data_IF_341800363347
#
_entry.id   IF_341800363347
#
_cell.length_a   1.000
_cell.length_b   1.000
_cell.length_c   1.000
_cell.angle_alpha   90.00
_cell.angle_beta   90.00
_cell.angle_gamma   90.00
#
_symmetry.space_group_name_H-M   'P 1'
#
loop_
_entity.id
_entity.type
_entity.pdbx_description
1 polymer ?
#
# COMPACT_ATOMS: atom_id res chain seq x y z
N UNK A 1 7.78 11.36 -28.22
CA UNK A 1 7.82 10.30 -27.57
C UNK A 1 7.51 10.54 -26.25
N UNK A 2 8.21 11.24 -25.19
CA UNK A 2 8.31 11.63 -23.75
C UNK A 2 7.22 11.75 -23.77
N UNK A 3 5.92 12.80 -23.82
CA UNK A 3 4.67 12.75 -23.11
C UNK A 3 3.78 11.44 -23.69
N UNK A 4 4.04 10.60 -24.56
CA UNK A 4 3.37 9.22 -25.28
C UNK A 4 3.55 8.34 -23.70
N UNK A 5 5.08 8.22 -23.66
CA UNK A 5 5.23 7.04 -22.17
C UNK A 5 4.91 7.23 -21.10
N UNK A 6 4.60 8.84 -20.69
CA UNK A 6 4.15 9.22 -19.50
C UNK A 6 3.08 9.34 -19.13
N UNK A 7 2.31 9.36 -20.82
CA UNK A 7 0.74 9.36 -20.79
C UNK A 7 0.26 7.66 -20.47
N UNK A 8 1.23 6.71 -21.14
CA UNK A 8 0.24 5.98 -21.09
C UNK A 8 0.91 5.00 -19.66
N UNK A 9 1.85 5.56 -19.35
CA UNK A 9 1.91 4.45 -17.47
C UNK A 9 1.24 5.37 -16.32
N UNK A 10 1.00 6.67 -16.97
CA UNK A 10 -0.25 7.45 -15.83
C UNK A 10 -1.40 6.91 -16.05
N UNK A 11 -1.56 6.73 -17.10
CA UNK A 11 -3.25 5.96 -17.60
C UNK A 11 -3.03 4.65 -17.23
N UNK A 12 -2.45 3.95 -17.76
CA UNK A 12 -2.69 2.42 -16.81
C UNK A 12 -2.83 2.42 -15.65
N UNK A 13 -1.86 3.10 -14.54
CA UNK A 13 -2.10 3.47 -13.15
C UNK A 13 -3.24 4.32 -12.87
N UNK A 14 -3.66 5.34 -13.28
CA UNK A 14 -4.45 6.06 -12.54
C UNK A 14 -5.84 5.19 -12.81
N UNK A 15 -6.20 4.81 -14.01
CA UNK A 15 -7.85 4.52 -14.62
C UNK A 15 -8.23 3.05 -13.30
N UNK A 16 -7.16 1.96 -13.31
CA UNK A 16 -8.12 1.44 -11.48
C UNK A 16 -8.55 2.32 -10.64
N UNK A 17 -7.83 3.43 -10.13
CA UNK A 17 -8.20 4.42 -9.13
C UNK A 17 -9.86 5.11 -9.68
N UNK A 18 -9.56 5.57 -10.62
CA UNK A 18 -10.95 6.21 -11.18
C UNK A 18 -12.43 5.03 -11.45
N UNK A 19 -11.82 3.71 -11.77
CA UNK A 19 -12.51 2.83 -11.96
C UNK A 19 -13.47 2.91 -10.24
N UNK A 20 -12.15 2.40 -9.64
CA UNK A 20 -13.23 2.34 -7.70
C UNK A 20 -13.82 3.01 -7.08
N UNK A 21 -13.24 4.63 -7.54
CA UNK A 21 -13.88 5.85 -7.40
C UNK A 21 -15.50 5.85 -7.86
N UNK A 22 -15.34 5.42 -9.05
CA UNK A 22 -16.78 5.61 -9.74
C UNK A 22 -17.85 4.89 -8.99
N UNK A 23 -17.36 3.23 -9.40
CA UNK A 23 -18.33 2.19 -9.13
C UNK A 23 -18.46 2.06 -7.79
N UNK A 24 -17.77 2.63 -6.80
CA UNK A 24 -17.97 1.90 -5.28
C UNK A 24 -18.86 3.64 -4.82
N UNK A 25 -19.58 4.42 -5.71
CA UNK A 25 -20.20 5.51 -4.86
C UNK A 25 -19.44 6.60 -4.62
N UNK A 26 -18.26 6.30 -4.47
CA UNK A 26 -17.09 7.41 -3.47
C UNK A 26 -17.91 9.10 -3.70
N UNK A 27 -18.01 9.24 -5.48
CA UNK A 27 -18.70 10.50 -5.65
C UNK A 27 -19.84 10.65 -5.35
N UNK A 28 -20.69 9.96 -4.87
CA UNK A 28 -22.51 10.57 -4.19
C UNK A 28 -21.80 10.61 -3.14
N UNK A 29 -20.92 10.14 -2.07
CA UNK A 29 -20.78 10.63 -0.90
C UNK A 29 -19.57 12.24 -0.73
N UNK A 30 -19.37 12.94 -1.85
CA UNK A 30 -18.67 13.82 -1.86
C UNK A 30 -17.33 13.79 -1.21
N UNK A 31 -16.63 12.40 -1.30
CA UNK A 31 -15.80 11.74 -0.58
C UNK A 31 -14.02 12.55 -1.10
N UNK A 32 -13.83 13.28 -2.25
CA UNK A 32 -13.36 13.56 -2.60
C UNK A 32 -12.04 14.06 -1.80
N UNK A 33 -12.83 15.72 -1.08
CA UNK A 33 -11.94 16.21 -0.08
C UNK A 33 -11.45 15.34 1.00
N UNK A 34 -12.25 14.31 1.09
CA UNK A 34 -12.06 13.14 2.36
C UNK A 34 -10.72 12.00 2.13
N UNK A 35 -10.73 12.09 0.70
CA UNK A 35 -9.70 11.35 0.22
C UNK A 35 -8.23 12.19 -0.18
N UNK A 36 -8.76 13.25 -0.15
CA UNK A 36 -7.50 13.99 -0.31
C UNK A 36 -6.62 14.35 0.99
N UNK A 37 -7.53 14.49 1.98
CA UNK A 37 -7.53 14.38 3.43
C UNK A 37 -6.27 13.43 4.21
N UNK A 38 -7.14 12.15 3.61
CA UNK A 38 -6.26 11.18 3.91
C UNK A 38 -5.23 10.82 3.56
N UNK A 39 -4.94 11.12 1.97
CA UNK A 39 -3.25 11.14 1.62
C UNK A 39 -2.59 12.62 2.26
N UNK A 40 -3.05 13.57 2.86
CA UNK A 40 -2.62 14.56 3.30
C UNK A 40 -1.48 13.70 4.68
N UNK A 41 -2.46 13.20 5.40
CA UNK A 41 -1.92 12.44 6.43
C UNK A 41 -1.31 11.75 5.98
N UNK A 42 -1.19 10.68 5.17
CA UNK A 42 -0.42 9.90 4.20
C UNK A 42 1.29 10.65 4.25
N UNK A 43 1.50 11.30 3.91
CA UNK A 43 2.47 12.75 3.00
C UNK A 43 2.87 13.01 4.70
N UNK A 44 2.17 13.18 5.97
CA UNK A 44 3.06 13.48 6.94
C UNK A 44 3.55 12.45 7.55
N UNK A 45 2.66 11.20 7.55
CA UNK A 45 3.71 9.78 8.03
C UNK A 45 5.18 9.14 7.89
N UNK A 46 4.41 9.19 5.96
CA UNK A 46 5.37 9.16 5.34
C UNK A 46 6.67 9.84 5.28
N UNK A 47 6.89 11.26 5.26
CA UNK A 47 7.77 12.19 5.73
C UNK A 47 8.41 12.28 7.51
N UNK A 48 7.61 11.74 8.06
CA UNK A 48 7.70 11.05 9.89
C UNK A 48 8.57 9.89 9.60
N UNK A 49 8.60 9.06 8.50
CA UNK A 49 8.98 7.81 8.80
C UNK A 49 10.04 7.84 8.19
N UNK A 50 10.40 8.72 7.39
CA UNK A 50 11.82 9.26 6.62
C UNK A 50 12.60 9.46 7.34
N UNK A 51 12.35 10.22 8.33
CA UNK A 51 12.98 10.98 9.21
C UNK A 51 13.92 10.04 10.28
N UNK A 52 12.43 8.99 10.59
CA UNK A 52 13.11 8.20 11.96
C UNK A 52 14.42 7.51 11.28
N UNK A 53 13.95 6.97 9.87
CA UNK A 53 14.86 6.41 9.34
C UNK A 53 15.96 6.81 9.39
N UNK A 54 16.11 8.03 8.49
CA UNK A 54 17.13 8.79 8.79
C UNK A 54 18.29 8.77 10.32
N UNK A 55 17.25 9.35 10.66
CA UNK A 55 18.21 9.23 12.36
C UNK A 55 18.39 7.98 13.39
N UNK A 56 17.69 7.47 13.07
CA UNK A 56 17.97 5.72 14.04
C UNK A 56 18.68 5.04 13.00
N UNK A 57 18.95 4.74 11.70
CA UNK A 57 19.47 4.41 10.54
C UNK A 57 20.24 5.08 9.77
N UNK A 58 21.12 5.94 10.16
CA UNK A 58 21.93 6.34 9.47
C UNK A 58 22.71 5.56 8.67
N UNK A 59 22.86 5.32 7.40
CA UNK A 59 23.35 4.30 6.50
C UNK A 59 24.87 5.01 6.85
N UNK A 60 25.66 4.51 7.65
CA UNK A 60 27.11 4.99 7.90
C UNK A 60 27.87 4.58 6.77
N UNK A 61 28.15 5.33 5.87
CA UNK A 61 28.34 5.54 4.35
C UNK A 61 28.57 4.15 3.88
N UNK A 62 28.32 3.62 3.27
CA UNK A 62 28.03 2.88 1.58
C UNK A 62 27.20 3.19 0.63
N UNK A 63 27.05 4.29 -0.19
CA UNK A 63 26.33 4.80 -1.41
C UNK A 63 27.02 3.58 -2.54
N UNK A 64 28.61 3.32 -2.20
CA UNK A 64 28.56 2.52 -3.04
C UNK A 64 28.65 0.67 -2.77
N UNK A 65 28.40 -0.23 -3.94
CA UNK A 65 27.87 -1.64 -4.13
C UNK A 65 26.64 -1.50 -3.06
N UNK A 66 25.63 -2.33 -3.50
CA UNK A 66 24.83 -3.44 -3.04
C UNK A 66 25.72 -4.75 -3.23
N UNK A 67 26.59 -4.64 -1.87
CA UNK A 67 26.56 -5.99 -1.42
C UNK A 67 25.68 -6.81 -0.85
N UNK A 68 25.12 -7.98 -1.47
CA UNK A 68 24.08 -8.73 -0.81
C UNK A 68 24.19 -9.60 0.02
N UNK A 69 25.72 -9.32 0.46
CA UNK A 69 25.79 -10.00 1.82
C UNK A 69 25.81 -9.27 2.84
N UNK A 70 25.50 -8.06 3.41
CA UNK A 70 25.03 -7.34 4.34
C UNK A 70 23.68 -7.33 4.57
N UNK A 71 23.06 -8.31 4.66
CA UNK A 71 21.46 -8.23 4.89
C UNK A 71 21.92 -8.72 6.72
N UNK A 72 20.87 -7.69 7.40
CA UNK A 72 21.38 -8.02 8.59
C UNK A 72 20.02 -7.92 8.84
N UNK A 73 19.08 -9.34 10.14
CA UNK A 73 17.92 -9.02 9.67
C UNK A 73 17.39 -8.14 11.17
N UNK A 74 18.23 -7.68 11.79
CA UNK A 74 17.81 -7.14 12.91
C UNK A 74 17.28 -5.96 12.09
N UNK A 75 18.16 -4.85 11.45
CA UNK A 75 17.53 -3.93 9.96
C UNK A 75 16.81 -3.90 9.75
N UNK A 76 16.29 -4.89 9.09
CA UNK A 76 15.37 -4.71 8.60
C UNK A 76 13.95 -5.73 9.26
N UNK A 77 13.91 -5.80 10.41
CA UNK A 77 13.03 -6.16 11.36
C UNK A 77 13.40 -4.68 11.86
N UNK A 78 13.66 -4.11 12.54
CA UNK A 78 13.30 -2.47 12.98
C UNK A 78 12.69 -1.69 11.75
N UNK A 79 13.04 -1.76 10.51
CA UNK A 79 12.79 -1.01 8.62
C UNK A 79 10.92 -1.30 9.34
N UNK A 80 10.13 -2.71 9.69
CA UNK A 80 9.53 -3.16 9.46
C UNK A 80 8.74 -2.50 10.66
N UNK A 81 9.08 -1.99 11.78
CA UNK A 81 8.56 -1.44 13.02
C UNK A 81 7.82 -0.09 12.56
N UNK A 82 8.72 0.09 11.51
CA UNK A 82 8.48 1.83 11.57
C UNK A 82 7.30 1.73 10.61
N UNK A 83 7.40 0.77 9.64
CA UNK A 83 5.66 0.34 9.08
C UNK A 83 4.33 0.15 9.57
N UNK A 84 4.83 0.05 11.12
CA UNK A 84 3.14 0.23 12.12
C UNK A 84 2.87 1.35 12.05
N UNK A 85 3.91 2.72 12.00
CA UNK A 85 2.87 3.90 11.57
C UNK A 85 2.23 4.24 10.59
N UNK A 86 2.37 3.51 9.49
CA UNK A 86 1.40 4.08 8.49
C UNK A 86 0.16 3.29 9.30
N UNK A 87 -0.15 2.24 9.51
CA UNK A 87 -1.42 1.05 10.19
C UNK A 87 -1.78 2.78 11.74
N UNK A 88 -1.03 2.93 12.58
CA UNK A 88 -1.54 4.06 12.98
C UNK A 88 -2.28 5.33 12.45
N UNK A 89 -1.23 5.86 11.41
CA UNK A 89 -2.17 7.06 10.70
C UNK A 89 -2.98 6.67 10.11
N UNK A 90 -3.82 5.51 9.25
CA UNK A 90 -4.25 4.93 8.85
C UNK A 90 -5.78 5.07 9.88
N UNK A 91 -5.52 4.63 11.02
CA UNK A 91 -6.63 4.67 11.95
C UNK A 91 -6.71 5.55 12.51
N UNK A 92 -6.02 6.89 12.72
CA UNK A 92 -6.01 8.44 12.58
C UNK A 92 -7.18 8.83 11.97
N UNK A 93 -6.82 8.51 10.36
CA UNK A 93 -7.67 9.23 9.33
C UNK A 93 -9.23 8.77 9.91
N UNK A 94 -9.24 7.34 10.04
CA UNK A 94 -10.66 6.36 9.75
C UNK A 94 -11.22 7.10 11.00
N UNK A 95 -10.54 7.96 11.89
CA UNK A 95 -11.15 8.63 13.33
C UNK A 95 -12.02 9.91 12.50
N UNK A 96 -11.84 10.05 11.89
CA UNK A 96 -11.73 11.84 11.02
C UNK A 96 -12.68 11.76 10.08
N UNK A 97 -13.03 10.60 9.58
CA UNK A 97 -14.70 9.98 8.51
C UNK A 97 -15.28 9.67 9.28
N UNK A 98 -16.44 10.81 8.99
CA UNK A 98 -18.05 10.61 9.59
C UNK A 98 -18.84 9.62 8.50
N UNK A 99 -19.38 8.68 9.05
CA UNK A 99 -20.29 8.35 7.88
C UNK A 99 -19.96 6.80 8.11
N UNK A 100 -20.46 5.61 7.29
CA UNK A 100 -20.91 4.12 7.63
C UNK A 100 -19.72 3.38 7.04
N UNK A 101 -19.47 2.96 7.93
CA UNK A 101 -17.99 1.53 7.89
C UNK A 101 -17.01 1.35 6.80
N UNK A 102 -18.20 0.68 5.97
CA UNK A 102 -17.97 0.31 4.34
C UNK A 102 -17.36 2.06 4.14
N UNK A 103 -17.79 3.07 3.53
CA UNK A 103 -17.83 4.54 3.22
C UNK A 103 -16.32 5.08 3.28
N UNK A 104 -15.86 4.66 5.05
CA UNK A 104 -14.50 5.10 5.80
C UNK A 104 -13.55 4.18 4.91
N UNK A 105 -13.53 3.11 5.37
CA UNK A 105 -12.82 2.13 4.62
C UNK A 105 -12.04 2.56 3.42
N UNK A 106 -13.44 2.48 2.16
CA UNK A 106 -13.04 2.73 1.05
C UNK A 106 -11.98 4.42 0.70
N UNK A 107 -12.69 5.12 1.54
CA UNK A 107 -12.06 6.62 1.01
C UNK A 107 -10.73 6.23 2.33
N UNK A 108 -10.54 5.98 2.83
CA UNK A 108 -8.51 5.96 3.67
C UNK A 108 -7.89 5.05 2.59
N UNK A 109 -8.51 4.04 2.38
CA UNK A 109 -7.38 3.20 1.64
C UNK A 109 -7.44 3.46 0.47
N UNK A 110 -8.11 4.25 -0.78
CA UNK A 110 -8.30 4.80 -1.93
C UNK A 110 -7.62 6.29 -2.01
N UNK A 111 -7.58 6.88 -0.71
CA UNK A 111 -6.86 8.30 -0.45
C UNK A 111 -5.48 7.87 -0.16
N UNK A 112 -4.82 6.72 0.62
CA UNK A 112 -3.45 6.12 0.95
C UNK A 112 -3.18 5.84 -0.30
N UNK A 113 -3.52 4.62 -1.10
CA UNK A 113 -3.18 4.80 -2.04
C UNK A 113 -2.74 5.53 -3.36
N UNK A 114 -3.83 6.47 -3.26
CA UNK A 114 -4.03 7.55 -4.41
C UNK A 114 -1.95 8.56 -3.83
N UNK A 115 -2.31 8.72 -2.37
CA UNK A 115 -0.75 9.63 -2.28
C UNK A 115 0.31 8.84 -2.36
N UNK A 116 0.05 7.56 -2.21
CA UNK A 116 1.46 6.53 -2.46
C UNK A 116 1.84 6.77 -3.81
N UNK A 117 0.80 6.36 -4.73
CA UNK A 117 0.79 6.68 -6.37
C UNK A 117 1.11 8.05 -6.82
N UNK A 118 0.86 9.08 -6.08
CA UNK A 118 1.41 10.43 -6.10
C UNK A 118 2.62 10.84 -6.10
N UNK A 119 2.89 10.33 -4.79
CA UNK A 119 4.30 10.90 -4.11
C UNK A 119 5.20 10.21 -4.95
N UNK A 120 5.09 8.57 -4.55
CA UNK A 120 5.95 7.72 -4.61
C UNK A 120 6.69 7.29 -6.24
N UNK A 121 5.71 7.72 -7.13
CA UNK A 121 5.51 7.38 -8.70
C UNK A 121 5.30 8.17 -9.48
N UNK A 122 4.70 9.28 -9.42
CA UNK A 122 4.54 10.21 -10.27
C UNK A 122 5.92 11.23 -10.80
N UNK A 123 6.88 11.09 -9.71
CA UNK A 123 8.27 11.90 -10.14
C UNK A 123 9.16 10.77 -10.99
N UNK A 124 9.25 9.23 -10.59
CA UNK A 124 9.26 8.10 -11.31
C UNK A 124 8.74 8.38 -12.82
N UNK A 125 7.29 8.62 -13.23
CA UNK A 125 7.20 8.45 -14.60
C UNK A 125 7.71 9.82 -15.06
N UNK A 126 7.22 10.94 -14.33
CA UNK A 126 7.84 12.13 -15.02
C UNK A 126 9.20 11.90 -15.31
N UNK A 127 10.62 11.57 -14.99
CA UNK A 127 11.99 11.10 -14.97
C UNK A 127 11.96 10.68 -15.94
N UNK A 128 11.48 9.05 -15.65
CA UNK A 128 11.51 8.30 -17.27
C UNK A 128 10.86 8.68 -18.14
N UNK A 129 9.70 9.53 -18.49
CA UNK A 129 9.80 10.26 -19.36
C UNK A 129 10.44 11.34 -20.55
N UNK A 130 11.47 11.46 -19.27
CA UNK A 130 12.71 12.73 -19.71
C UNK A 130 13.56 11.82 -20.74
N UNK A 131 13.79 10.23 -20.44
CA UNK A 131 14.66 9.17 -21.06
C UNK A 131 14.71 9.28 -22.73
N UNK A 132 15.84 8.67 -23.16
CA UNK A 132 15.87 8.39 -24.75
C UNK A 132 15.28 7.42 -25.12
N UNK A 133 15.10 6.38 -24.19
CA UNK A 133 14.85 4.88 -24.70
C UNK A 133 14.01 4.68 -23.08
N UNK A 134 13.04 3.83 -23.63
CA UNK A 134 11.84 3.25 -22.88
C UNK A 134 12.27 2.00 -22.26
N UNK A 135 12.24 1.95 -21.06
CA UNK A 135 12.50 0.83 -19.99
C UNK A 135 11.29 0.17 -19.43
N UNK A 136 11.16 -1.16 -19.38
CA UNK A 136 10.07 -2.12 -19.22
C UNK A 136 9.90 -1.96 -17.09
N UNK A 137 10.64 -0.78 -17.17
CA UNK A 137 10.59 -0.57 -15.82
C UNK A 137 9.64 0.21 -15.17
N UNK A 138 9.18 1.37 -16.28
CA UNK A 138 8.09 2.40 -15.52
C UNK A 138 6.92 1.48 -15.66
N UNK A 139 6.79 0.58 -16.67
CA UNK A 139 5.51 -0.27 -16.78
C UNK A 139 5.38 -1.38 -15.66
N UNK A 140 6.11 -1.85 -15.17
CA UNK A 140 6.54 -2.63 -13.92
C UNK A 140 5.63 -2.12 -13.05
N UNK A 141 6.69 -0.50 -12.72
CA UNK A 141 5.81 0.27 -11.58
C UNK A 141 4.81 0.28 -11.72
N UNK A 142 4.21 1.03 -13.10
CA UNK A 142 2.35 0.86 -13.06
C UNK A 142 1.75 -0.56 -12.79
N UNK A 143 2.02 -1.42 -12.67
CA UNK A 143 1.45 -2.44 -12.66
C UNK A 143 1.50 -2.60 -11.03
N UNK A 144 2.80 -2.46 -10.12
CA UNK A 144 2.75 -2.07 -8.96
C UNK A 144 2.12 -1.27 -8.07
N UNK A 145 1.72 -0.37 -8.83
CA UNK A 145 1.02 0.48 -8.07
C UNK A 145 -1.13 0.24 -8.34
N UNK A 146 -1.25 -0.87 -9.27
CA UNK A 146 -2.45 -1.11 -9.38
C UNK A 146 -2.34 -2.44 -7.84
N UNK A 147 -1.41 -3.16 -7.86
CA UNK A 147 -1.54 -4.07 -7.08
C UNK A 147 -1.46 -3.48 -5.29
N UNK A 148 -1.04 -2.40 -5.04
CA UNK A 148 -0.65 -1.47 -4.30
C UNK A 148 -2.45 -1.19 -3.80
N UNK A 149 -3.15 -0.69 -4.81
CA UNK A 149 -4.45 -0.34 -4.18
C UNK A 149 -5.03 -1.97 -3.54
N UNK A 150 -4.98 -2.60 -3.73
CA UNK A 150 -5.54 -4.05 -3.24
C UNK A 150 -5.15 -4.05 -2.27
N UNK A 151 -3.58 -3.69 -2.18
CA UNK A 151 -3.26 -4.13 -0.96
C UNK A 151 -3.48 -3.00 0.34
N UNK A 152 -3.83 -1.47 0.17
CA UNK A 152 -4.06 -0.92 0.86
C UNK A 152 -5.44 -0.75 1.47
N UNK A 153 -6.30 -1.11 0.27
CA UNK A 153 -7.88 -1.20 0.72
C UNK A 153 -7.74 -2.61 2.02
N UNK A 154 -7.04 -3.87 1.60
CA UNK A 154 -6.88 -4.87 2.56
C UNK A 154 -6.79 -4.46 3.64
N UNK A 155 -5.62 -3.29 3.61
CA UNK A 155 -5.28 -2.96 5.00
C UNK A 155 -5.86 -1.97 5.90
N UNK A 156 -6.47 -1.45 5.02
CA UNK A 156 -7.58 -0.18 5.88
C UNK A 156 -9.03 -1.04 6.29
N UNK A 157 -9.35 -2.20 5.36
CA UNK A 157 -10.16 -3.01 5.98
C UNK A 157 -10.03 -3.67 7.32
N UNK A 158 -8.56 -4.09 7.54
CA UNK A 158 -8.26 -4.95 8.61
C UNK A 158 -8.17 -4.17 10.10
N UNK A 159 -7.54 -3.01 9.54
CA UNK A 159 -7.41 -1.87 10.59
C UNK A 159 -8.67 -1.35 11.29
N UNK A 160 -9.95 -1.40 10.19
CA UNK A 160 -11.37 -1.07 10.74
C UNK A 160 -11.84 -1.89 11.53
N UNK A 161 -11.48 -3.05 10.86
CA UNK A 161 -12.19 -4.54 11.48
C UNK A 161 -11.60 -4.55 13.35
N UNK A 162 -10.47 -4.03 13.60
CA UNK A 162 -9.23 -4.41 14.50
C UNK A 162 -10.03 -2.64 15.45
N UNK A 163 -10.37 -1.58 14.57
CA UNK A 163 -10.69 -0.74 15.74
C UNK A 163 -12.63 -0.94 16.43
N UNK A 164 -13.24 -1.99 15.76
CA UNK A 164 -14.28 -2.42 15.88
C UNK A 164 -14.72 -3.28 17.21
N UNK A 165 -15.82 -2.47 18.24
CA UNK A 165 -15.64 -3.03 19.20
C UNK A 165 -16.76 -5.06 19.26
N UNK A 166 -17.02 -4.16 17.79
CA UNK A 166 -18.14 -5.95 17.65
C UNK A 166 -18.06 -7.37 16.85
N UNK A 167 -16.23 -7.03 17.32
CA UNK A 167 -15.65 -8.33 16.79
C UNK A 167 -15.71 -9.68 17.40
N UNK A 168 -16.18 -10.66 17.23
CA UNK A 168 -16.15 -11.73 18.33
C UNK A 168 -14.86 -12.14 18.25
N UNK A 169 -14.71 -12.48 19.96
CA UNK A 169 -13.26 -12.87 19.73
C UNK A 169 -12.56 -13.79 19.91
N UNK A 170 -12.99 -14.89 18.97
CA UNK A 170 -12.28 -15.69 18.30
C UNK A 170 -11.59 -15.34 16.69
N UNK A 171 -12.47 -14.15 16.07
CA UNK A 171 -11.98 -13.43 15.28
C UNK A 171 -10.77 -12.44 15.41
N UNK A 172 -10.57 -11.61 16.62
CA UNK A 172 -10.05 -10.90 16.94
C UNK A 172 -8.13 -11.34 16.69
N UNK A 173 -7.91 -12.22 17.05
CA UNK A 173 -6.60 -12.85 16.66
C UNK A 173 -5.91 -13.30 15.49
N UNK A 174 -7.06 -13.82 14.87
CA UNK A 174 -6.84 -13.39 12.93
C UNK A 174 -6.98 -12.30 12.55
N UNK A 175 -7.62 -11.62 13.11
CA UNK A 175 -7.17 -9.71 12.27
C UNK A 175 -5.47 -9.45 12.66
N UNK A 176 -5.44 -9.19 13.58
CA UNK A 176 -3.91 -9.26 14.66
C UNK A 176 -2.81 -9.89 13.42
N UNK A 177 -2.68 -11.35 13.79
CA UNK A 177 -2.10 -11.95 12.74
C UNK A 177 -1.92 -11.23 10.90
N UNK A 178 -3.12 -11.22 10.27
CA UNK A 178 -3.35 -10.61 9.46
C UNK A 178 -2.20 -9.16 8.98
N UNK A 179 -3.00 -7.95 10.15
CA UNK A 179 -2.15 -7.22 10.24
C UNK A 179 -0.77 -7.07 9.93
N UNK A 180 0.19 -8.00 11.25
CA UNK A 180 1.58 -8.29 11.09
C UNK A 180 1.64 -8.96 9.57
N UNK A 181 0.98 -9.90 8.83
CA UNK A 181 1.40 -10.10 7.74
C UNK A 181 1.13 -9.26 6.78
N UNK A 182 0.41 -8.47 6.61
CA UNK A 182 -0.08 -7.09 5.57
C UNK A 182 1.61 -6.64 6.07
N UNK A 183 2.41 -5.99 7.14
CA UNK A 183 3.16 -5.30 7.71
C UNK A 183 4.74 -6.07 7.47
N UNK A 184 4.65 -7.12 7.33
CA UNK A 184 5.96 -7.83 6.75
C UNK A 184 5.95 -8.30 5.50
N UNK A 185 4.53 -7.90 4.37
CA UNK A 185 5.04 -8.36 2.90
C UNK A 185 5.82 -8.04 2.36
N UNK A 186 6.52 -6.94 2.55
CA UNK A 186 7.58 -7.00 1.77
C UNK A 186 9.15 -7.35 1.90
N UNK A 187 9.26 -7.78 3.29
CA UNK A 187 10.55 -8.36 3.41
C UNK A 187 10.47 -9.58 2.91
N UNK A 188 8.99 -10.58 3.56
CA UNK A 188 8.77 -11.61 3.24
C UNK A 188 9.02 -12.01 1.41
N UNK A 189 8.30 -10.83 0.56
CA UNK A 189 8.58 -10.90 -0.84
C UNK A 189 9.93 -10.81 -0.94
N UNK A 190 10.56 -10.16 -0.41
CA UNK A 190 11.81 -9.88 -1.47
C UNK A 190 12.83 -11.13 -0.68
N UNK A 191 12.78 -11.72 0.24
CA UNK A 191 13.23 -12.92 1.18
C UNK A 191 12.88 -13.96 -0.25
N UNK A 192 11.66 -14.42 -0.43
CA UNK A 192 11.36 -15.82 -1.64
C UNK A 192 11.56 -15.20 -2.30
N UNK A 193 11.72 -14.06 -3.30
CA UNK A 193 11.99 -13.61 -4.35
C UNK A 193 13.65 -13.81 -4.48
N UNK A 194 14.63 -13.35 -3.58
CA UNK A 194 16.19 -13.79 -3.22
C UNK A 194 16.29 -15.54 -3.32
N UNK A 195 15.48 -16.27 -2.16
CA UNK A 195 15.75 -17.80 -2.18
C UNK A 195 15.35 -18.43 -3.64
N UNK A 196 14.62 -17.85 -4.39
CA UNK A 196 13.65 -18.45 -5.65
C UNK A 196 14.49 -17.94 -6.81
N UNK A 197 15.72 -16.80 -6.58
CA UNK A 197 16.04 -16.13 -7.53
C UNK A 197 15.16 -15.75 -8.83
N UNK A 198 13.63 -14.91 -8.16
CA UNK A 198 12.81 -14.91 -8.79
C UNK A 198 13.09 -13.24 -9.34
N UNK A 199 13.05 -13.11 -10.34
CA UNK A 199 13.08 -11.06 -10.80
C UNK A 199 12.36 -10.71 -11.69
N UNK A 200 12.08 -9.47 -12.38
CA UNK A 200 11.24 -8.84 -12.63
C UNK A 200 10.21 -9.11 -12.44
N UNK A 201 9.66 -9.87 -14.11
CA UNK A 201 8.11 -9.97 -14.04
C UNK A 201 7.27 -11.27 -13.13
N UNK A 202 8.37 -12.15 -13.21
CA UNK A 202 7.93 -13.67 -12.18
C UNK A 202 7.88 -12.73 -10.82
N UNK A 203 8.56 -11.93 -10.60
CA UNK A 203 8.45 -11.12 -9.25
C UNK A 203 7.49 -10.22 -8.64
N UNK A 204 6.87 -9.69 -10.20
CA UNK A 204 5.81 -8.66 -10.15
C UNK A 204 4.45 -9.53 -9.88
N UNK A 205 4.66 -10.67 -10.66
CA UNK A 205 3.51 -12.00 -10.72
C UNK A 205 3.01 -12.38 -9.15
N UNK A 206 4.48 -12.82 -8.70
CA UNK A 206 4.36 -13.20 -7.08
C UNK A 206 3.70 -12.27 -6.13
N UNK A 207 4.13 -11.08 -6.59
CA UNK A 207 3.49 -9.82 -4.99
C UNK A 207 2.09 -9.30 -5.69
N UNK A 208 1.78 -9.83 -7.23
CA UNK A 208 -0.10 -9.44 -7.43
C UNK A 208 -0.76 -11.22 -6.60
N UNK A 209 -0.05 -11.91 -6.67
CA UNK A 209 -1.02 -13.62 -6.31
C UNK A 209 -0.80 -13.15 -4.56
N UNK A 210 -0.05 -12.95 -4.07
CA UNK A 210 -0.10 -12.61 -2.75
C UNK A 210 -0.68 -11.83 -2.24
N UNK A 211 -0.47 -10.80 -2.68
CA UNK A 211 -1.65 -9.80 -2.33
C UNK A 211 -3.28 -9.64 -2.70
N UNK A 212 -3.03 -10.68 -3.72
CA UNK A 212 -4.57 -11.06 -4.21
C UNK A 212 -5.04 -12.07 -3.05
N UNK A 213 -4.17 -13.11 -2.72
CA UNK A 213 -4.97 -14.29 -1.88
C UNK A 213 -4.92 -13.59 -0.14
N UNK A 214 -4.33 -12.55 0.10
CA UNK A 214 -4.14 -11.46 1.21
C UNK A 214 -5.94 -11.00 1.30
N UNK A 215 -6.03 -10.51 -0.04
CA UNK A 215 -7.09 -9.31 0.16
C UNK A 215 -8.27 -9.99 -0.09
N UNK A 216 -8.53 -11.25 -1.42
CA UNK A 216 -9.67 -12.25 -0.35
C UNK A 216 -9.94 -12.92 0.73
N UNK A 217 -8.64 -13.48 1.51
CA UNK A 217 -8.80 -13.83 2.87
C UNK A 217 -9.98 -12.69 3.44
N UNK A 218 -9.28 -11.45 3.78
CA UNK A 218 -9.61 -10.05 4.27
C UNK A 218 -11.46 -10.18 3.98
N UNK A 219 -11.35 -10.13 2.78
CA UNK A 219 -12.87 -9.94 1.90
C UNK A 219 -13.93 -10.76 2.96
N UNK A 220 -13.36 -12.11 2.37
CA UNK A 220 -13.94 -13.42 3.32
C UNK A 220 -14.63 -12.75 4.72
N UNK A 221 -13.39 -12.68 5.37
CA UNK A 221 -13.49 -12.02 6.89
C UNK A 221 -14.88 -10.74 7.19
N UNK A 222 -14.70 -10.06 6.09
CA UNK A 222 -14.98 -8.65 5.97
C UNK A 222 -16.56 -9.07 5.93
N UNK A 223 -16.53 -10.01 4.80
CA UNK A 223 -17.70 -10.18 4.31
C UNK A 223 -18.87 -11.37 5.07
N UNK A 224 -18.47 -12.12 5.81
CA UNK A 224 -18.71 -13.32 7.62
C UNK A 224 -19.38 -12.17 8.59
N UNK A 225 -18.60 -11.13 8.50
CA UNK A 225 -19.27 -9.96 9.48
C UNK A 225 -20.59 -9.12 9.62
N UNK A 226 -20.82 -9.04 8.34
CA UNK A 226 -21.50 -8.81 7.62
C UNK A 226 -22.96 -9.42 7.68
N UNK A 227 -23.00 -10.77 7.09
CA UNK A 227 -24.11 -11.47 7.42
C UNK A 227 -24.11 -12.38 8.84
N UNK A 228 -23.39 -11.84 10.06
CA UNK A 228 -23.16 -11.80 11.19
C UNK A 228 -24.16 -11.07 12.00
N UNK A 229 -24.46 -9.78 11.41
CA UNK A 229 -24.89 -8.85 11.85
C UNK A 229 -26.78 -8.30 11.32
N UNK A 230 -26.51 -9.45 10.22
CA UNK A 230 -28.07 -9.31 10.45
C UNK A 230 -29.11 -10.62 11.01
#
# INVERSE_FOLDING_TARGET
>A
MTLYHFGNCLALSYVPFWIVYKYCGLSEYGAFWKCVQAGGVYALTQLGKMLLLATFFPTAGDYSHEDPDNFSPLQELLKCTVDLIDLVGISVVMSRIAGKGHTKVLIAGLGWAGAELVLSRLLVFWVGARGTEFDWKYIQKSFEANISIVHFLSVTALVWLYSRHDLPRQLFPAVVILIGFHSYKSVICDMIAHILHIYSWSLLAFKAVFSLTLALVVLRIYGGIATLAV
#
